data_IF_690698388513
#
_entry.id   IF_690698388513
#
_cell.length_a   1.000
_cell.length_b   1.000
_cell.length_c   1.000
_cell.angle_alpha   90.00
_cell.angle_beta   90.00
_cell.angle_gamma   90.00
#
_symmetry.space_group_name_H-M   'P 1'
#
loop_
_entity.id
_entity.type
_entity.pdbx_description
1 polymer ?
#
# COMPACT_ATOMS: atom_id res chain seq x y z
N UNK A 1 -46.79 -7.65 -10.13
CA UNK A 1 -46.99 -6.75 -9.59
C UNK A 1 -45.85 -5.97 -9.02
N UNK A 2 -45.32 -4.89 -10.02
CA UNK A 2 -44.31 -4.71 -10.10
C UNK A 2 -44.88 -2.69 -9.01
N UNK A 3 -44.42 -2.57 -8.09
CA UNK A 3 -44.17 -1.22 -7.42
C UNK A 3 -42.49 -1.09 -6.60
N UNK A 4 -41.42 -0.33 -6.71
CA UNK A 4 -41.56 1.00 -7.37
C UNK A 4 -41.48 1.84 -6.03
N UNK A 5 -39.97 2.13 -5.74
CA UNK A 5 -39.83 3.32 -4.66
C UNK A 5 -38.61 4.33 -5.50
N UNK A 6 -39.35 5.66 -6.01
CA UNK A 6 -38.47 6.76 -6.38
C UNK A 6 -37.87 7.55 -5.26
N UNK A 7 -36.60 8.42 -5.53
CA UNK A 7 -36.06 9.06 -4.61
C UNK A 7 -36.71 10.46 -5.12
N UNK A 8 -36.96 11.16 -3.34
CA UNK A 8 -37.33 12.64 -3.81
C UNK A 8 -36.07 13.54 -4.37
N UNK A 9 -36.09 14.29 -5.50
CA UNK A 9 -35.27 15.29 -5.94
C UNK A 9 -35.91 16.46 -5.30
N UNK A 10 -34.81 17.61 -3.75
CA UNK A 10 -35.57 18.32 -3.29
C UNK A 10 -34.76 19.47 -3.63
N UNK A 11 -35.34 20.81 -4.75
CA UNK A 11 -35.28 21.86 -5.31
C UNK A 11 -34.44 22.79 -4.56
N UNK A 12 -33.44 23.89 -5.25
CA UNK A 12 -32.84 24.88 -5.16
C UNK A 12 -34.10 25.93 -4.89
N UNK A 13 -33.96 26.91 -3.51
CA UNK A 13 -34.49 28.15 -3.75
C UNK A 13 -32.86 28.99 -3.09
N UNK A 14 -32.97 30.05 -3.64
CA UNK A 14 -32.52 31.28 -3.47
C UNK A 14 -33.26 32.11 -2.80
N UNK A 15 -32.93 33.51 -2.10
CA UNK A 15 -32.97 34.54 -2.13
C UNK A 15 -32.72 35.25 -0.53
N UNK A 16 -31.49 36.23 -0.53
CA UNK A 16 -31.67 37.48 -1.04
C UNK A 16 -32.36 38.53 0.03
N UNK A 17 -31.41 39.18 1.09
CA UNK A 17 -31.30 40.14 1.97
C UNK A 17 -32.93 40.71 2.55
N UNK A 18 -32.50 40.44 4.41
CA UNK A 18 -33.04 41.43 5.31
C UNK A 18 -32.77 41.40 6.30
N UNK A 19 -31.59 42.39 7.27
CA UNK A 19 -31.51 42.49 8.45
C UNK A 19 -32.99 43.11 8.86
N UNK A 20 -33.33 42.73 10.28
CA UNK A 20 -33.17 43.85 11.29
C UNK A 20 -32.74 43.22 12.61
N UNK A 21 -32.50 43.91 13.84
CA UNK A 21 -31.61 43.71 14.97
C UNK A 21 -32.61 44.08 15.62
N UNK A 22 -31.64 43.54 17.04
CA UNK A 22 -32.36 43.70 18.40
C UNK A 22 -33.73 43.14 19.02
N UNK A 23 -32.82 42.69 20.72
CA UNK A 23 -33.96 42.07 21.62
C UNK A 23 -32.92 41.12 22.69
N UNK A 24 -31.93 41.57 23.55
CA UNK A 24 -31.92 41.10 24.66
C UNK A 24 -33.13 41.25 25.32
N UNK A 25 -33.00 40.50 26.31
CA UNK A 25 -32.62 40.49 27.77
C UNK A 25 -32.05 39.45 28.80
N UNK A 26 -30.66 39.71 29.68
CA UNK A 26 -30.60 39.69 30.96
C UNK A 26 -30.84 38.43 31.63
N UNK A 27 -29.79 38.06 31.64
CA UNK A 27 -29.85 36.92 33.31
C UNK A 27 -29.35 38.02 34.69
N UNK A 28 -29.13 37.25 35.44
CA UNK A 28 -28.64 35.87 35.95
C UNK A 28 -29.49 35.48 37.07
N UNK A 29 -29.40 34.00 37.37
CA UNK A 29 -29.35 33.35 38.83
C UNK A 29 -28.61 32.47 38.68
N UNK A 30 -27.93 32.42 40.42
CA UNK A 30 -26.67 31.19 40.71
C UNK A 30 -27.48 30.67 40.99
N UNK A 31 -26.83 28.69 41.07
CA UNK A 31 -27.55 27.54 41.85
C UNK A 31 -26.10 26.90 41.84
N UNK A 32 -25.03 27.33 43.29
CA UNK A 32 -24.14 25.62 42.89
C UNK A 32 -25.03 24.76 43.74
N UNK A 33 -24.39 23.62 43.56
CA UNK A 33 -24.19 22.26 43.51
C UNK A 33 -24.78 21.04 43.39
N UNK A 34 -24.63 19.77 43.44
CA UNK A 34 -23.34 19.09 43.76
C UNK A 34 -22.94 17.96 42.38
N UNK A 35 -21.37 17.71 42.21
CA UNK A 35 -20.50 16.51 42.55
C UNK A 35 -21.17 15.74 41.29
N UNK A 36 -20.56 16.12 39.63
CA UNK A 36 -20.27 14.96 38.96
C UNK A 36 -19.17 14.24 38.68
N UNK A 37 -19.76 13.07 39.47
CA UNK A 37 -18.69 11.50 39.54
C UNK A 37 -18.22 11.69 37.93
N UNK A 38 -16.63 11.66 38.10
CA UNK A 38 -15.92 11.44 36.44
C UNK A 38 -16.46 10.57 35.77
N UNK A 39 -16.81 10.53 35.24
CA UNK A 39 -16.88 9.12 33.60
C UNK A 39 -15.87 9.56 33.04
N UNK A 40 -15.04 8.51 33.04
CA UNK A 40 -13.43 8.40 32.09
C UNK A 40 -14.21 8.96 30.60
N UNK A 41 -13.99 9.85 30.50
CA UNK A 41 -13.40 11.07 28.68
C UNK A 41 -12.90 9.42 28.23
N UNK A 42 -13.98 9.20 27.34
CA UNK A 42 -13.60 7.98 26.33
C UNK A 42 -12.15 8.58 25.55
N UNK A 43 -11.07 7.70 25.61
CA UNK A 43 -9.76 8.04 25.61
C UNK A 43 -9.68 8.04 24.12
N UNK A 44 -9.44 9.32 23.84
CA UNK A 44 -8.92 9.75 22.17
C UNK A 44 -7.58 8.59 22.34
N UNK A 45 -7.92 7.67 21.14
CA UNK A 45 -6.88 7.01 20.69
C UNK A 45 -5.48 7.94 20.06
N UNK A 46 -5.00 8.75 21.30
CA UNK A 46 -3.52 8.89 20.50
C UNK A 46 -3.00 7.69 19.68
N UNK A 47 -3.00 7.85 18.33
CA UNK A 47 -2.14 6.98 17.65
C UNK A 47 -0.58 6.92 17.79
N UNK A 48 -0.47 5.87 19.28
CA UNK A 48 1.13 6.34 19.53
C UNK A 48 1.57 5.38 18.48
N UNK A 49 2.11 6.11 17.86
CA UNK A 49 3.47 5.01 16.87
C UNK A 49 4.06 4.37 17.95
N UNK A 50 4.27 3.11 17.36
CA UNK A 50 5.35 2.58 18.80
C UNK A 50 5.67 1.04 17.44
N UNK A 51 6.85 1.17 16.98
CA UNK A 51 7.29 0.06 16.53
C UNK A 51 7.32 -1.27 17.88
N UNK A 52 6.39 -2.15 17.42
CA UNK A 52 6.34 -3.62 18.63
C UNK A 52 6.98 -4.86 17.50
N UNK A 53 8.36 -4.91 18.45
CA UNK A 53 9.00 -6.04 17.54
C UNK A 53 8.11 -7.17 17.45
N UNK A 54 7.85 -7.37 16.33
CA UNK A 54 7.39 -9.15 16.52
C UNK A 54 8.05 -10.10 16.34
N UNK A 55 8.22 -10.78 17.07
CA UNK A 55 9.05 -12.22 17.08
C UNK A 55 7.89 -13.03 16.06
N UNK A 56 7.96 -13.69 14.82
CA UNK A 56 7.92 -14.66 14.10
C UNK A 56 7.85 -16.50 14.90
N UNK A 57 8.54 -15.88 15.63
CA UNK A 57 8.03 -17.77 16.37
C UNK A 57 8.80 -19.01 15.83
N UNK A 58 9.99 -18.47 14.71
CA UNK A 58 10.90 -18.91 14.53
C UNK A 58 12.09 -18.55 15.64
N UNK A 59 13.14 -20.06 16.27
CA UNK A 59 14.04 -19.35 17.65
C UNK A 59 14.88 -18.64 16.55
N UNK A 60 14.91 -17.44 16.40
CA UNK A 60 16.02 -16.28 15.85
C UNK A 60 16.54 -16.34 16.92
N UNK A 61 18.04 -16.87 17.34
CA UNK A 61 19.17 -16.53 18.06
C UNK A 61 19.43 -15.08 17.90
N UNK A 62 18.42 -14.09 18.30
CA UNK A 62 18.94 -12.49 18.51
C UNK A 62 18.56 -11.57 17.19
N UNK A 63 18.17 -10.56 17.30
CA UNK A 63 18.20 -9.34 16.84
C UNK A 63 16.86 -9.00 15.73
N UNK A 64 16.40 -7.47 15.38
CA UNK A 64 15.76 -7.14 15.62
C UNK A 64 14.45 -6.93 13.93
N UNK A 65 13.53 -7.29 13.96
CA UNK A 65 12.30 -6.71 12.81
C UNK A 65 12.55 -5.44 12.78
N UNK A 66 12.58 -4.87 11.41
CA UNK A 66 12.63 -3.79 11.06
C UNK A 66 10.95 -3.48 10.32
N UNK A 67 10.29 -1.78 11.22
CA UNK A 67 9.15 -2.02 10.67
C UNK A 67 9.46 -0.62 9.97
N UNK A 68 9.04 -0.60 8.42
CA UNK A 68 8.45 0.27 7.48
C UNK A 68 7.10 1.08 8.00
N UNK A 69 7.14 1.71 9.04
CA UNK A 69 6.21 2.71 8.71
C UNK A 69 6.95 4.20 8.72
N UNK A 70 6.66 5.11 7.93
CA UNK A 70 7.81 6.56 7.73
C UNK A 70 8.40 6.73 8.60
N UNK A 71 9.51 6.41 8.98
CA UNK A 71 10.30 5.89 10.07
C UNK A 71 10.46 4.53 11.17
N UNK A 72 11.28 3.94 10.84
CA UNK A 72 12.55 3.50 11.64
C UNK A 72 14.18 3.20 11.09
N UNK A 73 14.40 3.39 10.12
CA UNK A 73 16.34 3.70 9.77
C UNK A 73 16.78 3.53 11.18
N UNK A 74 17.57 2.39 11.69
CA UNK A 74 19.28 2.33 11.94
C UNK A 74 19.83 1.83 11.22
N UNK A 75 20.74 2.09 10.88
CA UNK A 75 21.72 1.40 10.12
C UNK A 75 22.68 0.65 11.40
N UNK A 76 22.81 -0.42 11.14
CA UNK A 76 24.36 -1.21 11.29
C UNK A 76 24.41 -2.22 10.24
N UNK A 77 25.89 -2.20 9.87
CA UNK A 77 26.69 -2.86 8.93
C UNK A 77 27.15 -4.62 9.93
N UNK A 78 27.26 -5.61 8.84
CA UNK A 78 28.39 -6.70 8.82
C UNK A 78 28.14 -8.04 9.32
N UNK A 79 27.82 -8.98 8.73
CA UNK A 79 28.47 -10.13 8.67
C UNK A 79 27.70 -11.15 7.92
N UNK A 80 28.26 -11.40 6.51
CA UNK A 80 27.73 -12.75 5.81
C UNK A 80 28.46 -13.88 6.36
N UNK A 81 28.08 -15.01 6.30
CA UNK A 81 28.49 -16.67 6.07
C UNK A 81 27.36 -17.17 4.91
N UNK A 82 27.83 -18.01 4.22
CA UNK A 82 27.01 -18.53 3.02
C UNK A 82 26.47 -19.37 3.72
N UNK A 83 25.12 -19.72 3.24
CA UNK A 83 24.24 -21.19 3.16
C UNK A 83 24.09 -21.89 1.43
N UNK A 84 25.15 -22.97 1.26
CA UNK A 84 24.59 -23.95 0.27
C UNK A 84 23.75 -24.95 0.15
N UNK A 85 22.95 -24.26 -1.00
CA UNK A 85 22.41 -25.10 -2.00
C UNK A 85 20.65 -25.87 -1.86
N UNK A 86 19.98 -25.20 -2.45
CA UNK A 86 19.41 -25.31 -3.28
C UNK A 86 18.95 -25.42 -4.93
N UNK A 87 19.16 -26.42 -5.63
CA UNK A 87 19.38 -26.15 -7.30
C UNK A 87 18.18 -25.20 -7.46
N UNK A 88 18.40 -24.17 -8.72
CA UNK A 88 17.28 -23.54 -9.32
C UNK A 88 16.52 -23.69 -10.04
N UNK A 89 15.01 -24.14 -10.37
CA UNK A 89 14.59 -24.05 -11.28
C UNK A 89 14.83 -23.27 -11.96
N UNK A 90 14.58 -23.67 -13.78
CA UNK A 90 15.25 -22.20 -14.78
C UNK A 90 14.37 -21.07 -14.48
N UNK A 91 15.09 -20.08 -13.99
CA UNK A 91 14.69 -18.51 -14.03
C UNK A 91 13.85 -18.43 -15.44
N UNK A 92 12.59 -18.28 -15.85
CA UNK A 92 12.09 -17.74 -17.11
C UNK A 92 12.71 -16.04 -17.42
N UNK A 93 13.61 -16.15 -18.26
CA UNK A 93 13.97 -15.15 -18.50
C UNK A 93 12.84 -14.22 -19.13
N UNK A 94 12.63 -13.11 -18.90
CA UNK A 94 11.99 -11.82 -19.47
C UNK A 94 11.63 -12.08 -21.26
N UNK A 95 10.73 -11.67 -21.73
CA UNK A 95 10.41 -12.03 -23.31
C UNK A 95 11.17 -10.16 -23.83
N UNK A 96 11.71 -10.58 -24.96
CA UNK A 96 12.07 -9.50 -25.55
C UNK A 96 10.91 -8.31 -25.66
N UNK A 97 9.86 -8.74 -25.45
CA UNK A 97 8.83 -7.12 -25.54
C UNK A 97 9.16 -6.61 -24.84
N UNK A 98 10.01 -6.85 -23.62
CA UNK A 98 10.11 -5.72 -22.38
C UNK A 98 11.87 -5.57 -22.63
N UNK A 99 12.37 -6.14 -23.48
CA UNK A 99 13.67 -5.10 -24.37
C UNK A 99 13.88 -4.10 -24.97
N UNK A 100 14.65 -3.58 -24.56
CA UNK A 100 14.96 -2.23 -24.69
C UNK A 100 14.06 -1.16 -23.71
N UNK A 101 13.36 -1.47 -23.13
CA UNK A 101 13.19 -0.53 -21.61
C UNK A 101 14.66 -0.82 -20.86
N UNK A 102 15.48 -0.02 -21.09
CA UNK A 102 16.46 0.89 -20.66
C UNK A 102 16.38 1.33 -18.83
N UNK A 103 15.81 0.42 -18.26
CA UNK A 103 15.11 0.29 -16.59
C UNK A 103 16.66 1.47 -15.46
N UNK A 104 17.35 1.61 -16.45
CA UNK A 104 18.80 2.39 -16.02
C UNK A 104 18.29 4.15 -15.94
N UNK A 105 17.12 4.91 -16.56
CA UNK A 105 16.61 5.82 -16.45
C UNK A 105 15.86 5.96 -15.25
N UNK A 106 15.08 5.14 -14.88
CA UNK A 106 13.90 5.27 -14.08
C UNK A 106 15.01 5.16 -13.05
N UNK A 107 14.52 6.10 -12.25
CA UNK A 107 15.72 6.88 -10.65
C UNK A 107 14.36 6.38 -9.87
N UNK A 108 14.04 5.01 -9.62
CA UNK A 108 13.27 4.50 -8.66
C UNK A 108 13.40 5.14 -7.34
N UNK A 109 12.40 5.85 -6.56
CA UNK A 109 12.55 6.31 -5.51
C UNK A 109 11.93 5.92 -4.35
N UNK A 110 12.71 5.18 -3.19
CA UNK A 110 12.51 4.32 -2.00
C UNK A 110 11.30 5.00 -1.15
N UNK A 111 10.46 3.98 -1.12
CA UNK A 111 9.38 4.43 -0.27
C UNK A 111 8.44 5.74 -0.85
N UNK A 112 8.59 5.40 -2.17
CA UNK A 112 6.94 6.13 -3.16
C UNK A 112 7.25 5.17 -4.30
N UNK A 113 6.80 3.71 -3.70
CA UNK A 113 6.76 2.71 -4.45
C UNK A 113 5.24 3.21 -5.09
N UNK A 114 4.19 3.93 -4.89
CA UNK A 114 3.04 4.18 -5.59
C UNK A 114 3.06 5.35 -6.92
N UNK A 115 4.41 6.56 -6.67
CA UNK A 115 5.08 6.83 -7.50
C UNK A 115 5.36 6.31 -8.85
N UNK A 116 6.13 5.44 -8.15
CA UNK A 116 7.27 4.50 -9.10
C UNK A 116 6.63 3.59 -10.09
N UNK A 117 5.54 3.04 -9.55
CA UNK A 117 4.53 2.67 -10.03
C UNK A 117 3.65 3.06 -11.21
N UNK A 118 3.17 4.33 -10.81
CA UNK A 118 2.32 5.74 -11.62
C UNK A 118 3.14 5.58 -12.48
N UNK A 119 4.08 5.82 -12.63
CA UNK A 119 5.82 6.33 -13.97
C UNK A 119 5.54 5.44 -14.94
N UNK A 120 6.02 4.18 -14.05
CA UNK A 120 5.73 2.62 -15.25
C UNK A 120 4.48 2.73 -16.04
N UNK A 121 3.49 2.59 -15.10
CA UNK A 121 2.32 3.10 -16.02
C UNK A 121 2.25 3.40 -17.38
N UNK A 122 2.56 4.95 -17.56
CA UNK A 122 2.85 6.00 -17.80
C UNK A 122 3.89 5.68 -19.23
N UNK A 123 4.93 4.90 -18.86
CA UNK A 123 6.09 4.95 -19.61
C UNK A 123 6.80 2.73 -20.04
N UNK A 124 7.05 2.38 -19.35
CA UNK A 124 7.35 1.23 -19.91
C UNK A 124 6.21 0.05 -20.04
N UNK A 125 5.28 0.61 -18.67
CA UNK A 125 3.98 -0.68 -19.18
C UNK A 125 2.86 0.19 -19.98
N UNK A 126 2.92 1.17 -20.60
CA UNK A 126 1.71 1.68 -21.29
C UNK A 126 1.37 0.86 -23.27
N UNK A 127 2.23 0.34 -23.71
CA UNK A 127 1.67 -0.58 -24.47
C UNK A 127 1.77 -1.45 -24.86
N UNK A 128 1.73 -2.29 -23.47
CA UNK A 128 1.53 -3.81 -23.05
C UNK A 128 0.03 -3.85 -22.79
N UNK A 129 -0.23 -5.40 -23.52
CA UNK A 129 -1.59 -6.32 -23.73
C UNK A 129 -2.61 -6.05 -22.23
N UNK A 130 -1.64 -5.87 -21.26
CA UNK A 130 -2.51 -6.17 -20.60
C UNK A 130 -1.88 -5.36 -19.13
N UNK A 131 -1.92 -4.31 -18.19
CA UNK A 131 -1.29 -3.80 -17.80
C UNK A 131 -2.35 -3.49 -15.96
N UNK A 132 -1.74 -3.68 -14.61
CA UNK A 132 -2.42 -3.85 -13.48
C UNK A 132 -1.41 -3.24 -12.53
N UNK A 133 -2.16 -2.40 -11.85
CA UNK A 133 -1.60 -2.00 -10.40
C UNK A 133 -2.40 -2.97 -9.44
N UNK A 134 -1.19 -3.21 -8.29
CA UNK A 134 -1.36 -3.86 -7.15
C UNK A 134 -1.14 -2.86 -5.91
N UNK A 135 -2.24 -2.58 -4.96
CA UNK A 135 -1.86 -2.43 -3.63
C UNK A 135 -1.83 -3.37 -2.65
N UNK A 136 -1.06 -3.38 -1.98
CA UNK A 136 -0.98 -4.53 -0.84
C UNK A 136 -0.40 -3.78 0.81
N UNK A 137 -1.74 -4.16 1.43
CA UNK A 137 -2.11 -3.58 2.71
C UNK A 137 -2.85 -4.51 3.25
N UNK A 138 -3.11 -4.36 4.63
CA UNK A 138 -3.99 -4.52 5.36
C UNK A 138 -4.90 -4.01 6.10
N UNK A 139 -6.14 -4.17 7.17
CA UNK A 139 -6.42 -3.04 7.88
C UNK A 139 -5.46 -2.31 9.30
N UNK A 140 -4.48 -3.30 9.63
CA UNK A 140 -3.68 -3.53 10.58
C UNK A 140 -2.57 -2.56 9.68
N UNK A 141 -2.15 -2.76 8.59
CA UNK A 141 -1.25 -1.52 8.32
C UNK A 141 0.31 -2.25 8.29
N UNK A 142 0.02 -3.51 8.22
CA UNK A 142 1.40 -4.23 8.53
C UNK A 142 1.55 -5.54 7.60
N UNK A 143 1.96 -5.05 6.20
CA UNK A 143 2.08 -6.63 5.90
C UNK A 143 3.37 -7.04 5.74
N UNK A 144 3.58 -8.45 5.73
CA UNK A 144 4.89 -8.94 5.24
C UNK A 144 5.23 -9.35 4.23
N UNK A 145 6.73 -8.77 3.90
CA UNK A 145 7.01 -8.87 2.21
C UNK A 145 8.40 -9.69 2.02
N UNK A 146 8.78 -10.55 1.84
CA UNK A 146 10.03 -11.48 1.78
C UNK A 146 11.02 -10.80 0.40
N UNK A 147 11.94 -10.48 0.71
CA UNK A 147 12.56 -10.94 -0.66
C UNK A 147 12.83 -8.78 -1.28
N UNK A 148 12.73 -8.11 -0.19
CA UNK A 148 12.80 -6.78 -0.27
C UNK A 148 14.02 -5.88 -0.26
N UNK A 149 14.68 -5.52 -1.19
CA UNK A 149 15.92 -4.52 -0.88
C UNK A 149 16.58 -3.60 0.24
N UNK A 150 14.93 -3.51 0.79
CA UNK A 150 15.41 -2.71 2.57
C UNK A 150 15.35 -3.71 3.59
N UNK A 151 15.29 -5.03 3.28
CA UNK A 151 15.47 -6.15 4.48
C UNK A 151 16.63 -6.50 4.82
N UNK A 152 17.22 -6.62 6.25
CA UNK A 152 18.90 -6.89 6.64
C UNK A 152 19.07 -8.13 5.78
N UNK A 153 18.25 -9.09 5.56
CA UNK A 153 18.83 -10.62 5.07
C UNK A 153 17.97 -10.81 3.97
N UNK A 154 17.97 -11.77 2.85
CA UNK A 154 17.05 -12.40 2.33
C UNK A 154 16.02 -13.59 3.29
N UNK A 155 16.28 -13.73 4.27
CA UNK A 155 15.15 -14.44 5.18
C UNK A 155 14.43 -14.00 5.98
N UNK A 156 14.44 -12.59 5.55
CA UNK A 156 13.85 -11.79 6.64
C UNK A 156 12.43 -10.77 5.57
N UNK A 157 11.45 -10.36 6.32
CA UNK A 157 11.07 -9.61 5.88
C UNK A 157 10.39 -7.98 5.73
N UNK A 158 10.18 -7.33 5.02
CA UNK A 158 9.84 -5.66 5.77
C UNK A 158 8.34 -5.94 6.16
N UNK A 159 8.28 -5.44 6.94
CA UNK A 159 6.76 -5.05 7.11
C UNK A 159 6.63 -3.68 6.65
N UNK A 160 5.79 -4.15 5.98
CA UNK A 160 4.74 -2.24 4.90
C UNK A 160 3.69 -2.12 5.76
N UNK A 161 3.26 -0.43 5.71
CA UNK A 161 2.14 -0.18 6.31
C UNK A 161 1.76 -0.26 4.75
N UNK A 162 1.65 0.16 3.55
CA UNK A 162 1.54 -0.53 2.20
C UNK A 162 2.61 -0.49 0.99
N UNK A 163 2.53 -1.45 0.19
CA UNK A 163 3.36 -1.91 -1.28
C UNK A 163 2.82 -1.57 -2.47
N UNK A 164 3.18 -0.74 -3.26
CA UNK A 164 2.42 -0.92 -4.57
C UNK A 164 3.37 -1.76 -5.51
N UNK A 165 3.13 -3.11 -6.28
CA UNK A 165 3.92 -3.11 -7.50
C UNK A 165 2.62 -2.85 -8.75
N UNK A 166 3.32 -3.72 -10.03
CA UNK A 166 2.83 -3.66 -11.32
C UNK A 166 2.51 -4.61 -11.45
N UNK A 167 1.47 -5.46 -12.28
CA UNK A 167 1.51 -6.70 -13.14
C UNK A 167 0.99 -6.70 -14.37
N UNK A 168 1.99 -6.84 -15.54
CA UNK A 168 2.00 -6.61 -16.81
C UNK A 168 2.06 -8.26 -17.57
N UNK A 169 1.68 -8.32 -18.85
CA UNK A 169 1.41 -9.34 -19.29
C UNK A 169 2.40 -9.59 -21.27
N UNK A 170 3.15 -10.44 -21.05
CA UNK A 170 4.00 -10.26 -22.04
C UNK A 170 4.15 -11.80 -22.25
N UNK A 171 4.35 -12.43 -24.02
CA UNK A 171 4.40 -13.56 -24.47
C UNK A 171 3.25 -14.21 -24.02
N UNK A 172 1.99 -14.13 -23.26
CA UNK A 172 0.85 -14.76 -22.62
C UNK A 172 1.61 -15.49 -21.02
N UNK A 173 2.11 -14.43 -20.44
CA UNK A 173 2.67 -14.95 -18.97
C UNK A 173 2.17 -13.52 -18.37
N UNK A 174 2.01 -13.44 -17.08
CA UNK A 174 2.20 -12.62 -16.43
C UNK A 174 3.58 -12.01 -15.53
N UNK A 175 3.95 -10.62 -15.41
CA UNK A 175 5.15 -10.09 -15.02
C UNK A 175 4.98 -9.46 -14.17
N UNK A 176 5.76 -9.29 -12.61
CA UNK A 176 5.77 -8.45 -11.60
C UNK A 176 6.62 -7.36 -12.06
N UNK A 177 6.16 -6.11 -12.00
CA UNK A 177 7.29 -4.97 -11.65
C UNK A 177 7.52 -4.43 -10.23
N UNK A 178 8.18 -4.83 -9.38
CA UNK A 178 8.69 -4.00 -8.14
C UNK A 178 9.96 -3.74 -7.91
N UNK A 179 9.77 -2.15 -8.16
CA UNK A 179 11.61 -1.76 -7.92
C UNK A 179 11.86 -2.43 -6.68
N UNK A 180 11.25 -2.46 -5.46
CA UNK A 180 11.88 -2.79 -4.25
C UNK A 180 12.15 -4.34 -4.08
N UNK A 181 12.29 -5.09 -4.96
CA UNK A 181 12.45 -6.60 -5.21
C UNK A 181 14.05 -6.66 -5.29
N UNK A 182 14.15 -7.89 -4.46
CA UNK A 182 15.67 -8.42 -4.77
C UNK A 182 15.48 -9.88 -5.75
N UNK A 183 14.53 -9.84 -6.30
CA UNK A 183 14.26 -10.85 -7.41
C UNK A 183 14.60 -10.51 -8.40
N UNK A 184 15.17 -9.36 -8.81
CA UNK A 184 15.00 -8.94 -10.04
C UNK A 184 13.62 -7.98 -10.91
N UNK A 185 13.49 -7.06 -12.03
CA UNK A 185 12.44 -6.12 -11.94
C UNK A 185 12.45 -6.44 -13.88
N UNK A 186 11.45 -6.93 -14.42
CA UNK A 186 10.42 -7.82 -14.22
C UNK A 186 11.26 -9.33 -13.72
N UNK A 187 9.88 -9.72 -13.28
CA UNK A 187 10.17 -11.19 -12.43
C UNK A 187 8.27 -12.11 -13.09
N UNK A 188 8.55 -13.26 -13.51
CA UNK A 188 7.21 -14.22 -13.49
C UNK A 188 6.72 -14.05 -12.00
N UNK A 189 5.01 -13.69 -12.74
CA UNK A 189 4.46 -13.54 -11.32
C UNK A 189 4.49 -14.42 -10.46
N UNK A 190 4.10 -16.02 -10.99
CA UNK A 190 4.16 -17.18 -9.91
C UNK A 190 5.67 -16.86 -8.88
N UNK A 191 6.94 -16.43 -9.69
CA UNK A 191 7.90 -16.19 -8.25
C UNK A 191 7.93 -15.38 -7.74
N UNK A 192 7.31 -14.41 -8.48
CA UNK A 192 7.54 -13.75 -7.49
C UNK A 192 6.32 -13.62 -5.73
N UNK A 193 5.40 -14.12 -6.47
CA UNK A 193 4.04 -14.39 -5.04
C UNK A 193 4.59 -15.27 -4.44
N UNK A 194 5.29 -16.39 -4.73
CA UNK A 194 5.87 -17.61 -4.03
C UNK A 194 7.16 -17.31 -3.17
N UNK A 195 7.90 -16.43 -3.68
CA UNK A 195 8.95 -15.91 -2.92
C UNK A 195 8.49 -14.73 -2.04
N UNK A 196 7.59 -13.87 -2.19
CA UNK A 196 7.51 -12.43 -1.64
C UNK A 196 6.24 -13.22 -0.90
N UNK A 197 5.53 -13.83 -0.40
CA UNK A 197 4.57 -13.85 0.08
C UNK A 197 4.16 -15.41 1.18
N UNK A 198 5.27 -15.37 1.90
CA UNK A 198 5.09 -16.71 2.73
C UNK A 198 3.84 -17.36 3.54
N UNK A 199 4.25 -18.72 3.49
CA UNK A 199 2.71 -18.86 4.43
C UNK A 199 2.94 -18.20 6.53
N UNK A 200 2.09 -17.56 6.41
CA UNK A 200 2.11 -17.24 7.87
C UNK A 200 1.49 -18.28 9.41
N UNK A 201 2.17 -18.65 10.18
CA UNK A 201 1.57 -19.04 11.25
C UNK A 201 0.00 -18.31 11.74
N UNK A 202 -0.48 -19.12 12.42
CA UNK A 202 -1.97 -18.42 12.58
C UNK A 202 -1.58 -17.31 13.47
N UNK A 203 -0.57 -17.50 14.22
CA UNK A 203 -0.26 -15.90 15.76
C UNK A 203 0.66 -15.08 14.62
N UNK A 204 1.30 -14.99 13.29
CA UNK A 204 1.24 -13.70 12.20
C UNK A 204 0.53 -13.67 11.91
N UNK A 205 -0.89 -14.08 11.97
CA UNK A 205 -1.99 -13.38 10.78
C UNK A 205 -2.16 -12.03 10.26
N UNK A 206 -1.81 -11.04 11.58
CA UNK A 206 -1.76 -10.03 11.31
C UNK A 206 -0.59 -9.33 9.98
N UNK A 207 0.46 -9.81 9.78
CA UNK A 207 0.69 -10.05 8.67
C UNK A 207 0.26 -10.17 7.71
N UNK A 208 -0.79 -10.40 7.52
CA UNK A 208 -1.34 -11.23 5.72
C UNK A 208 -1.70 -10.04 4.86
N UNK A 209 -1.17 -10.02 4.10
CA UNK A 209 -1.58 -9.17 2.73
C UNK A 209 -3.04 -9.48 2.33
N UNK A 210 -3.82 -7.90 2.14
CA UNK A 210 -4.37 -8.20 0.54
C UNK A 210 -4.21 -7.41 -0.56
N UNK A 211 -4.93 -7.67 -1.73
CA UNK A 211 -4.38 -7.36 -2.98
C UNK A 211 -5.72 -6.53 -3.51
N UNK A 212 -5.26 -4.61 -3.62
CA UNK A 212 -6.44 -4.29 -4.33
C UNK A 212 -5.67 -4.25 -5.70
N UNK A 213 -6.54 -4.78 -6.70
CA UNK A 213 -6.24 -5.19 -8.14
C UNK A 213 -6.92 -4.26 -9.36
N UNK A 214 -6.19 -3.60 -9.96
CA UNK A 214 -6.58 -2.27 -10.75
C UNK A 214 -6.41 -1.99 -12.21
N UNK A 215 -6.51 -2.00 -13.33
CA UNK A 215 -6.35 -1.79 -14.48
C UNK A 215 -5.47 -0.45 -14.65
N UNK A 216 -4.21 -0.52 -15.39
CA UNK A 216 -3.10 0.71 -14.99
C UNK A 216 -3.50 2.01 -15.33
N UNK A 217 -4.57 1.88 -16.80
CA UNK A 217 -4.93 2.95 -17.18
C UNK A 217 -5.64 3.64 -16.18
N UNK A 218 -6.71 2.98 -15.85
CA UNK A 218 -7.88 3.45 -14.25
C UNK A 218 -6.53 4.43 -12.87
N UNK A 219 -5.60 3.60 -12.78
CA UNK A 219 -4.79 4.20 -12.14
C UNK A 219 -4.03 5.32 -11.93
N UNK A 220 -3.65 5.61 -13.32
CA UNK A 220 -3.08 6.68 -14.09
C UNK A 220 -3.89 8.16 -14.45
N UNK A 221 -5.38 7.48 -14.88
CA UNK A 221 -6.07 8.35 -14.44
C UNK A 221 -6.49 9.48 -13.11
N UNK A 222 -7.25 8.57 -12.46
CA UNK A 222 -7.42 8.73 -11.23
C UNK A 222 -6.61 8.51 -10.18
N UNK A 223 -5.22 8.34 -10.00
CA UNK A 223 -4.20 8.59 -8.66
C UNK A 223 -4.10 10.04 -8.63
N UNK A 224 -3.96 10.21 -7.29
CA UNK A 224 -3.58 11.62 -6.72
C UNK A 224 -2.53 11.49 -5.53
N UNK A 225 -1.14 11.92 -5.38
CA UNK A 225 -0.68 12.23 -4.05
C UNK A 225 -0.33 13.21 -3.96
N UNK A 226 -0.38 14.02 -3.12
CA UNK A 226 0.41 15.17 -2.65
C UNK A 226 1.47 15.14 -1.61
N UNK A 227 2.05 13.81 -1.59
CA UNK A 227 3.09 13.43 -0.93
C UNK A 227 3.44 13.49 0.80
N UNK A 228 2.08 13.98 1.21
CA UNK A 228 1.57 14.60 2.98
C UNK A 228 2.22 12.95 3.54
N UNK A 229 1.79 12.00 3.13
CA UNK A 229 2.21 11.05 4.00
C UNK A 229 3.44 10.62 4.11
N UNK A 230 4.22 11.27 3.69
CA UNK A 230 5.79 11.53 3.71
C UNK A 230 6.16 12.14 4.47
N UNK A 231 5.52 13.20 4.67
CA UNK A 231 6.04 14.40 5.81
C UNK A 231 5.85 13.93 7.31
N UNK A 232 6.95 13.89 7.97
CA UNK A 232 6.73 14.36 9.72
C UNK A 232 6.63 15.10 10.14
N UNK A 233 6.50 15.11 11.39
CA UNK A 233 5.18 16.19 12.21
C UNK A 233 5.97 17.49 12.33
N UNK A 234 7.48 17.31 12.30
CA UNK A 234 7.97 18.80 12.15
C UNK A 234 8.22 19.39 10.33
N UNK A 235 7.38 18.62 9.75
CA UNK A 235 7.32 18.60 8.22
C UNK A 235 8.62 18.42 7.70
N UNK A 236 9.10 18.07 7.96
CA UNK A 236 10.38 17.52 7.20
C UNK A 236 9.84 15.82 6.46
N UNK A 237 11.06 15.94 5.45
CA UNK A 237 10.12 14.43 4.83
C UNK A 237 11.35 13.50 5.04
N UNK A 238 10.21 12.56 5.59
CA UNK A 238 10.69 11.00 6.27
C UNK A 238 11.63 10.45 5.41
N UNK A 239 11.65 10.43 3.73
CA UNK A 239 12.57 10.24 2.80
C UNK A 239 12.87 11.37 1.62
N UNK A 240 13.46 11.35 0.84
CA UNK A 240 13.44 12.51 -0.27
C UNK A 240 12.31 12.25 -1.31
N UNK A 241 11.86 13.14 -1.46
CA UNK A 241 10.65 13.05 -2.21
C UNK A 241 11.01 12.94 -4.30
N UNK A 242 10.49 12.15 -5.30
CA UNK A 242 10.39 12.39 -6.54
C UNK A 242 11.01 13.39 -6.53
N UNK A 243 11.45 14.30 -7.35
CA UNK A 243 11.44 15.71 -8.27
C UNK A 243 10.35 16.15 -9.01
N UNK A 244 10.18 17.16 -9.04
CA UNK A 244 9.16 17.70 -9.86
C UNK A 244 7.78 17.73 -8.73
N UNK A 245 6.40 18.08 -9.99
CA UNK A 245 5.39 18.50 -8.96
C UNK A 245 5.06 16.86 -8.61
N UNK A 246 3.94 17.16 -7.87
CA UNK A 246 3.27 16.04 -7.50
C UNK A 246 2.16 15.75 -8.16
N UNK A 247 1.56 14.29 -8.69
CA UNK A 247 0.57 13.67 -8.96
C UNK A 247 -0.83 14.62 -8.76
N UNK A 248 -1.25 15.01 -9.85
CA UNK A 248 -2.43 15.21 -9.38
C UNK A 248 -3.06 16.54 -8.64
N UNK A 249 -4.26 16.69 -7.94
CA UNK A 249 -4.71 17.56 -6.92
C UNK A 249 -5.00 16.87 -5.57
N UNK A 250 -4.63 17.01 -4.47
CA UNK A 250 -4.72 16.67 -3.88
C UNK A 250 -4.04 14.88 -3.25
N UNK A 251 -4.55 14.65 -2.24
CA UNK A 251 -4.46 13.09 -1.93
C UNK A 251 -5.56 11.52 -1.80
N UNK A 252 -5.92 10.57 -3.29
CA UNK A 252 -6.58 10.14 -2.96
C UNK A 252 -5.53 8.51 -2.15
N UNK A 253 -4.26 8.58 -2.32
CA UNK A 253 -3.48 7.28 -1.83
C UNK A 253 -3.84 6.75 -0.89
N UNK A 254 -4.86 6.71 0.32
CA UNK A 254 -5.33 6.01 1.61
C UNK A 254 -6.60 5.87 1.32
N UNK A 255 -7.05 5.83 0.21
CA UNK A 255 -8.62 5.29 -0.20
C UNK A 255 -8.23 4.33 -1.64
N UNK A 256 -6.74 4.13 -1.82
CA UNK A 256 -6.06 2.58 -2.43
C UNK A 256 -5.98 1.81 -1.73
N UNK A 257 -5.23 2.42 -0.29
CA UNK A 257 -4.82 1.76 0.52
C UNK A 257 -4.85 1.22 0.94
N UNK A 258 -6.68 1.66 1.69
CA UNK A 258 -7.84 1.07 2.62
C UNK A 258 -8.35 -0.08 1.63
N UNK A 259 -8.18 -1.04 1.92
CA UNK A 259 -8.68 -2.24 1.71
C UNK A 259 -10.32 -3.16 2.15
N UNK A 260 -10.78 -2.06 2.93
CA UNK A 260 -12.31 -2.67 3.76
C UNK A 260 -12.94 -1.94 2.80
N UNK A 261 -13.05 -0.36 2.68
CA UNK A 261 -13.87 0.67 1.71
C UNK A 261 -14.01 0.20 0.50
N UNK A 262 -15.25 0.39 -0.12
CA UNK A 262 -15.43 0.32 -1.66
C UNK A 262 -14.85 1.30 -2.44
N UNK A 263 -13.48 0.80 -3.20
CA UNK A 263 -12.66 1.62 -4.00
C UNK A 263 -12.64 1.41 -5.54
N UNK A 264 -11.72 2.09 -6.16
CA UNK A 264 -11.29 1.49 -7.36
C UNK A 264 -10.53 0.40 -7.06
N UNK A 265 -11.07 -0.72 -8.03
CA UNK A 265 -10.41 -1.88 -8.40
C UNK A 265 -11.17 -2.70 -7.37
N UNK A 266 -10.73 -4.08 -7.61
CA UNK A 266 -11.18 -5.49 -6.71
C UNK A 266 -10.47 -5.92 -5.16
N UNK A 267 -10.77 -6.20 -4.36
CA UNK A 267 -9.84 -6.75 -3.57
C UNK A 267 -10.05 -8.00 -3.64
N UNK A 268 -8.58 -8.45 -3.69
CA UNK A 268 -7.87 -10.23 -3.73
C UNK A 268 -7.50 -11.01 -2.56
N UNK A 269 -7.76 -11.92 -1.92
CA UNK A 269 -6.65 -12.76 -1.24
C UNK A 269 -5.20 -13.09 -2.17
N UNK A 270 -4.37 -13.85 -1.34
CA UNK A 270 -3.11 -14.48 -2.15
C UNK A 270 -3.56 -15.65 -3.62
N UNK A 271 -4.56 -16.35 -3.13
CA UNK A 271 -4.85 -17.34 -3.61
C UNK A 271 -5.64 -16.89 -4.83
N UNK A 272 -6.44 -15.86 -4.75
CA UNK A 272 -7.32 -15.16 -5.77
C UNK A 272 -6.06 -14.38 -6.63
N UNK A 273 -5.12 -13.77 -6.36
CA UNK A 273 -4.60 -13.19 -6.70
C UNK A 273 -3.50 -14.57 -7.88
N UNK A 274 -3.39 -15.56 -7.25
CA UNK A 274 -2.67 -16.30 -7.76
C UNK A 274 -3.66 -17.06 -8.96
N UNK A 275 -4.45 -17.50 -8.83
CA UNK A 275 -5.36 -18.11 -9.66
C UNK A 275 -5.81 -17.05 -11.08
N UNK A 276 -5.50 -15.86 -10.61
CA UNK A 276 -5.31 -14.12 -11.97
C UNK A 276 -4.34 -14.66 -12.26
N UNK A 277 -3.08 -14.81 -12.04
CA UNK A 277 -1.63 -14.30 -12.76
C UNK A 277 -1.26 -15.58 -12.85
N UNK A 278 -1.90 -16.90 -12.66
CA UNK A 278 -1.22 -18.06 -13.19
C UNK A 278 -1.44 -18.01 -15.01
N UNK A 279 -0.30 -18.61 -15.01
CA UNK A 279 -0.30 -19.26 -16.74
C UNK A 279 -1.12 -19.73 -16.95
N UNK A 280 -1.94 -19.46 -18.61
CA UNK A 280 -2.39 -20.39 -19.21
C UNK A 280 -2.17 -22.02 -20.03
N UNK A 281 -2.01 -22.57 -18.85
CA UNK A 281 -0.69 -24.33 -19.43
C UNK A 281 -0.33 -24.51 -17.95
N UNK A 282 0.19 -23.51 -16.89
CA UNK A 282 1.05 -24.72 -15.65
C UNK A 282 -0.39 -25.21 -15.18
N UNK A 283 -0.39 -26.43 -15.39
CA UNK A 283 -0.70 -27.81 -14.79
C UNK A 283 -0.67 -27.62 -13.00
N UNK A 284 -1.45 -27.27 -11.86
CA UNK A 284 -0.89 -27.85 -10.25
C UNK A 284 0.22 -29.31 -10.72
N UNK A 285 1.13 -28.65 -10.09
CA UNK A 285 2.25 -29.85 -9.74
C UNK A 285 1.43 -30.73 -8.15
#
# INVERSE_FOLDING_TARGET
>A
MLQGLEYPIGAFRQNRHGIPSVGQPEGPLRGEGPGERDLPSAARAETVHRAIPVDLGVPLRGERVQFIQGNLLHQACSLAHPVRGSRPGRKATPPASFGDLDDSATHDWPFYCEENIWHRCGGSLADLAAAHVVFISNPQRTVAIWRQKAAPSITEPVVWDYHVIALAQAGGRWWVHDPDSTLGVPVAAGTYLDAAFLPLAPAQSVYTPHFRWLPADLYRREFCSDRQHMRGSGGEWLAPPPPGPCIGRGSNLMRFVDLETEFWGEVLDLDALRARTSDPGSDPA
#
